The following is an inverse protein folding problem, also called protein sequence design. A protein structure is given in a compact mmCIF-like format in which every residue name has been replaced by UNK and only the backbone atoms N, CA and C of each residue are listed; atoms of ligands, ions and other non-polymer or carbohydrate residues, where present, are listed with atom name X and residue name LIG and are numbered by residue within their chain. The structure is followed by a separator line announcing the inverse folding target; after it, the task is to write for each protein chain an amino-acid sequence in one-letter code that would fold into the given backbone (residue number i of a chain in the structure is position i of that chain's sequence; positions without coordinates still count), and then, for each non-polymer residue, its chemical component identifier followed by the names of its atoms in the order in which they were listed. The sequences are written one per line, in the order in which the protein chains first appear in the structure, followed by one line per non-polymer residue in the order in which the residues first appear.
data_IF_300938258723
#
_entry.id   IF_300938258723
#
_cell.length_a   1.000
_cell.length_b   1.000
_cell.length_c   1.000
_cell.angle_alpha   90.00
_cell.angle_beta   90.00
_cell.angle_gamma   90.00
#
_symmetry.space_group_name_H-M   'P 1'
#
loop_
_entity.id
_entity.type
_entity.pdbx_description
1 polymer ?
#
# COMPACT_ATOMS: atom_id res chain seq x y z
N UNK A 1 1.55 20.72 30.75
CA UNK A 1 2.64 20.15 30.02
C UNK A 1 1.88 20.70 28.46
N UNK A 2 2.68 21.17 27.84
CA UNK A 2 2.96 20.76 26.35
C UNK A 2 2.30 19.75 25.73
N UNK A 3 1.24 19.74 24.63
CA UNK A 3 1.18 18.67 24.29
C UNK A 3 1.99 18.05 23.27
N UNK A 4 2.59 16.87 23.54
CA UNK A 4 3.52 15.93 23.13
C UNK A 4 3.11 15.34 21.79
N UNK A 5 3.87 15.03 20.59
CA UNK A 5 3.80 14.57 19.41
C UNK A 5 4.38 13.24 19.71
N UNK A 6 3.34 12.11 19.97
CA UNK A 6 3.87 10.71 20.07
C UNK A 6 4.06 10.00 18.85
N UNK A 7 3.37 10.66 17.87
CA UNK A 7 3.35 9.77 16.51
C UNK A 7 2.80 10.38 15.63
N UNK A 8 3.69 10.97 14.02
CA UNK A 8 3.03 11.74 13.04
C UNK A 8 3.04 11.04 12.07
N UNK A 9 2.38 10.99 11.20
CA UNK A 9 2.35 10.08 9.84
C UNK A 9 1.90 10.20 8.60
N UNK A 10 2.36 10.47 8.01
CA UNK A 10 1.10 10.69 6.43
C UNK A 10 1.31 9.29 5.99
N UNK A 11 0.55 8.44 5.12
CA UNK A 11 0.63 7.70 4.22
C UNK A 11 -0.15 7.75 2.74
N UNK A 12 1.01 7.35 1.81
CA UNK A 12 0.66 7.38 0.47
C UNK A 12 -0.34 6.43 -0.18
N UNK A 13 -0.09 4.93 0.51
CA UNK A 13 -1.39 4.22 -0.07
C UNK A 13 -2.12 3.88 1.18
N UNK A 14 -2.84 2.61 0.62
CA UNK A 14 -3.57 1.31 1.49
C UNK A 14 -2.52 1.28 2.62
N UNK A 15 -3.27 1.32 4.10
CA UNK A 15 -1.70 1.45 4.98
C UNK A 15 -2.79 0.66 6.72
N UNK A 16 -1.96 0.70 6.96
CA UNK A 16 -2.38 -0.05 8.62
C UNK A 16 -4.05 0.36 9.12
N UNK A 17 -4.36 1.91 8.84
CA UNK A 17 -5.60 2.72 9.42
C UNK A 17 -6.64 2.62 8.28
N UNK A 18 -6.22 2.44 6.99
CA UNK A 18 -7.29 2.05 6.01
C UNK A 18 -6.68 1.68 4.48
N UNK A 19 -7.96 1.48 3.89
CA UNK A 19 -7.40 1.38 2.17
C UNK A 19 -6.83 2.53 1.62
N UNK A 20 -6.85 4.17 1.88
CA UNK A 20 -6.87 5.32 0.90
C UNK A 20 -5.73 5.85 2.08
N UNK A 21 -5.46 7.12 1.37
CA UNK A 21 -3.96 7.79 1.95
C UNK A 21 -4.71 8.67 2.87
N UNK A 22 -4.09 8.69 4.20
CA UNK A 22 -3.80 8.88 5.34
C UNK A 22 -3.26 9.85 6.39
N UNK A 23 -3.44 10.71 7.23
CA UNK A 23 -3.00 11.08 7.81
C UNK A 23 -3.07 11.04 9.73
N UNK A 24 -1.84 10.48 10.50
CA UNK A 24 -2.39 9.58 11.75
C UNK A 24 -1.70 10.86 12.68
N UNK A 25 -2.34 11.71 13.26
CA UNK A 25 -1.47 12.09 14.53
C UNK A 25 -1.85 11.88 16.26
N UNK A 26 -1.17 11.15 16.95
CA UNK A 26 -0.91 10.60 17.79
C UNK A 26 -0.02 11.78 19.13
N UNK A 27 -1.00 12.25 19.82
CA UNK A 27 -0.20 13.08 20.76
C UNK A 27 -0.37 12.67 22.21
N UNK A 28 0.25 13.46 23.38
CA UNK A 28 -0.26 12.70 24.95
C UNK A 28 -0.22 13.88 25.11
N UNK A 29 -1.65 14.35 26.15
CA UNK A 29 -1.61 15.85 26.98
C UNK A 29 -2.06 14.98 28.48
N UNK A 30 -2.14 15.88 29.59
CA UNK A 30 -3.22 15.95 30.64
C UNK A 30 -4.10 16.17 30.41
N UNK A 31 -4.74 16.95 29.42
CA UNK A 31 -6.12 16.90 29.18
C UNK A 31 -6.83 16.08 27.75
N UNK A 32 -7.71 15.80 28.12
CA UNK A 32 -8.51 15.51 27.01
C UNK A 32 -8.82 16.52 25.75
N UNK A 33 -7.84 16.92 24.93
CA UNK A 33 -8.42 17.65 23.97
C UNK A 33 -8.63 16.98 22.81
N UNK A 34 -9.66 16.02 22.46
CA UNK A 34 -9.98 15.11 21.50
C UNK A 34 -11.09 16.52 20.69
N UNK A 35 -11.79 16.99 21.07
CA UNK A 35 -12.78 17.71 20.23
C UNK A 35 -12.09 19.41 19.76
N UNK A 36 -10.84 19.63 20.76
CA UNK A 36 -10.29 20.63 20.48
C UNK A 36 -9.10 20.27 19.12
N UNK A 37 -8.66 19.27 19.37
CA UNK A 37 -7.93 18.71 18.10
C UNK A 37 -8.83 18.94 16.93
N UNK A 38 -10.04 17.99 16.69
CA UNK A 38 -10.49 17.55 15.66
C UNK A 38 -11.36 19.42 15.13
N UNK A 39 -11.40 20.19 15.61
CA UNK A 39 -12.16 21.17 15.44
C UNK A 39 -10.65 21.91 14.61
N UNK A 40 -9.62 22.27 15.30
CA UNK A 40 -8.48 22.70 14.51
C UNK A 40 -8.57 22.40 13.52
N UNK A 41 -8.08 21.22 12.93
CA UNK A 41 -7.62 20.47 12.49
C UNK A 41 -8.85 20.47 11.23
N UNK A 42 -10.01 20.58 11.49
CA UNK A 42 -11.08 21.12 10.70
C UNK A 42 -10.64 22.42 10.31
N UNK A 43 -10.55 23.32 11.06
CA UNK A 43 -10.93 24.74 10.65
C UNK A 43 -9.46 25.15 9.36
N UNK A 44 -8.27 24.45 10.19
CA UNK A 44 -6.98 24.54 9.73
C UNK A 44 -6.85 24.20 7.76
N UNK A 45 -7.37 23.23 8.27
CA UNK A 45 -7.58 22.22 6.62
C UNK A 45 -8.87 23.04 5.87
N UNK A 46 -9.72 23.79 5.96
CA UNK A 46 -10.67 24.38 5.48
C UNK A 46 -10.00 25.89 4.56
N UNK A 47 -8.94 26.47 5.57
CA UNK A 47 -8.29 28.10 5.59
C UNK A 47 -7.45 27.47 4.45
N UNK A 48 -6.68 26.40 4.41
CA UNK A 48 -5.53 26.09 3.45
C UNK A 48 -6.30 25.36 2.15
N UNK A 49 -7.99 24.99 2.03
CA UNK A 49 -8.49 24.51 0.81
C UNK A 49 -8.02 23.29 0.73
N UNK A 50 -7.50 22.54 2.26
CA UNK A 50 -7.37 20.98 1.90
C UNK A 50 -8.55 20.08 1.93
N UNK A 51 -8.75 19.08 1.44
CA UNK A 51 -9.54 17.81 1.65
C UNK A 51 -9.54 17.05 3.20
N UNK A 52 -10.08 17.16 3.48
CA UNK A 52 -9.93 16.02 4.71
C UNK A 52 -10.95 15.28 4.35
N UNK A 53 -11.22 13.59 4.91
CA UNK A 53 -12.16 12.97 4.85
C UNK A 53 -12.21 12.25 6.12
N UNK A 54 -13.07 11.53 6.74
CA UNK A 54 -13.30 10.60 7.85
C UNK A 54 -11.89 11.35 8.98
N UNK A 55 -12.26 12.37 9.37
CA UNK A 55 -11.64 12.92 10.48
C UNK A 55 -12.50 12.09 11.92
N UNK A 56 -11.50 11.18 12.44
CA UNK A 56 -11.84 10.74 13.77
C UNK A 56 -11.01 10.82 14.61
N UNK A 57 -11.43 11.06 15.98
CA UNK A 57 -9.97 11.00 16.84
C UNK A 57 -11.33 10.15 18.14
N UNK A 58 -9.84 9.71 18.33
CA UNK A 58 -10.13 8.68 19.63
C UNK A 58 -9.28 9.17 20.78
N UNK A 59 -9.56 9.05 21.67
CA UNK A 59 -8.85 9.11 23.03
C UNK A 59 -9.26 8.12 24.01
N UNK A 60 -7.46 7.33 24.44
CA UNK A 60 -7.75 6.55 25.25
C UNK A 60 -6.96 7.12 26.79
N UNK A 61 -7.31 7.14 28.05
CA UNK A 61 -6.41 7.33 29.24
C UNK A 61 -5.60 6.32 30.00
N UNK A 62 -4.16 6.83 29.80
CA UNK A 62 -2.94 6.12 30.04
C UNK A 62 -2.16 6.77 31.55
N UNK A 63 -2.61 6.05 32.78
CA UNK A 63 -2.28 6.56 34.05
C UNK A 63 -3.05 8.29 34.23
N UNK A 64 -1.95 8.81 34.16
CA UNK A 64 -2.59 10.34 34.45
C UNK A 64 -2.90 10.95 33.30
N UNK A 65 -2.35 10.58 32.47
CA UNK A 65 -2.53 11.09 31.06
C UNK A 65 -3.06 10.93 29.68
N UNK A 66 -3.68 11.44 28.78
CA UNK A 66 -4.48 11.34 27.95
C UNK A 66 -3.71 11.12 26.40
N UNK A 67 -3.46 9.77 25.74
CA UNK A 67 -3.13 9.00 24.64
C UNK A 67 -4.21 9.46 23.52
N UNK A 68 -4.51 10.89 22.50
CA UNK A 68 -5.34 11.21 21.82
C UNK A 68 -4.94 10.65 20.25
N UNK A 69 -5.40 9.84 19.75
CA UNK A 69 -5.02 9.74 17.74
C UNK A 69 -6.38 10.10 16.98
N UNK A 70 -6.03 11.25 16.67
CA UNK A 70 -6.82 11.91 15.24
C UNK A 70 -6.17 11.04 13.69
N UNK A 71 -7.39 10.59 13.17
CA UNK A 71 -6.96 10.21 12.10
C UNK A 71 -7.86 10.90 10.62
N UNK A 72 -7.07 11.01 9.91
CA UNK A 72 -8.19 11.60 8.61
C UNK A 72 -7.47 11.07 7.11
N UNK A 73 -8.68 10.96 6.24
CA UNK A 73 -8.15 10.44 4.90
C UNK A 73 -8.23 11.99 4.30
N UNK A 74 -6.83 12.22 3.27
CA UNK A 74 -6.15 13.44 2.40
C UNK A 74 -5.94 12.96 1.24
N UNK A 75 -5.97 13.22 0.07
CA UNK A 75 -5.07 13.03 -0.87
C UNK A 75 -3.85 13.56 -0.84
N UNK A 76 -3.47 14.71 0.06
CA UNK A 76 -1.99 15.10 0.21
C UNK A 76 -1.56 14.96 2.00
N UNK A 77 -1.25 13.49 1.71
CA UNK A 77 -0.38 13.14 3.29
C UNK A 77 0.54 13.84 3.71
N UNK A 78 1.40 14.37 3.04
CA UNK A 78 2.52 15.03 3.38
C UNK A 78 2.34 16.74 3.80
N UNK A 79 1.63 17.09 2.70
CA UNK A 79 1.04 18.01 3.81
C UNK A 79 -0.23 18.30 4.57
N UNK A 80 -0.73 17.23 4.92
CA UNK A 80 -1.92 16.99 5.97
C UNK A 80 -0.66 16.89 7.10
N UNK A 81 0.41 16.16 7.22
CA UNK A 81 1.57 16.02 8.54
C UNK A 81 1.78 17.12 8.64
N UNK A 82 2.00 18.18 8.24
CA UNK A 82 2.27 19.70 8.40
C UNK A 82 1.28 20.55 9.05
N UNK A 83 0.05 19.99 8.61
CA UNK A 83 -1.15 21.21 9.37
C UNK A 83 -1.26 20.08 10.57
N UNK A 84 -1.02 18.85 10.42
CA UNK A 84 -1.43 18.32 11.90
C UNK A 84 -0.76 18.85 13.15
N UNK A 85 0.93 18.99 12.16
CA UNK A 85 1.86 19.45 13.60
C UNK A 85 1.40 20.89 13.85
N UNK A 86 1.16 21.85 12.65
CA UNK A 86 0.89 23.20 13.19
C UNK A 86 -0.02 23.55 14.00
N UNK A 87 -1.21 22.44 14.14
CA UNK A 87 -2.36 22.45 14.80
C UNK A 87 -1.65 22.45 16.93
N UNK A 88 -0.81 21.49 16.73
CA UNK A 88 -0.18 20.96 18.21
C UNK A 88 1.10 22.18 18.60
N UNK A 89 1.64 23.21 17.08
CA UNK A 89 2.55 23.68 17.59
C UNK A 89 1.92 25.46 17.98
N UNK A 90 0.61 25.46 17.16
CA UNK A 90 0.13 25.94 17.62
C UNK A 90 -1.10 25.80 19.32
N UNK A 91 -1.14 24.99 19.49
CA UNK A 91 -1.86 24.82 20.47
C UNK A 91 -0.75 25.40 21.94
N UNK A 92 0.37 24.62 21.78
CA UNK A 92 1.59 24.93 22.96
C UNK A 92 1.78 26.35 22.25
N UNK A 93 1.62 26.97 21.94
CA UNK A 93 2.01 28.41 21.41
C UNK A 93 1.14 29.24 22.86
N UNK A 94 -0.04 28.91 22.29
CA UNK A 94 -1.70 29.56 22.96
C UNK A 94 -1.35 29.04 24.69
N UNK A 95 -1.23 27.69 24.75
CA UNK A 95 -1.10 27.34 26.11
C UNK A 95 0.26 28.45 27.01
N UNK A 96 1.46 28.11 26.43
CA UNK A 96 2.13 29.13 27.56
C UNK A 96 1.86 30.63 26.94
N UNK A 97 1.18 31.19 26.46
CA UNK A 97 1.05 32.60 25.83
C UNK A 97 1.80 32.72 25.19
N UNK A 98 2.39 32.22 24.06
CA UNK A 98 3.63 33.11 23.00
C UNK A 98 2.78 34.19 22.21
N UNK A 99 2.93 35.47 22.54
CA UNK A 99 2.83 36.37 21.39
C UNK A 99 3.43 36.94 20.15
N UNK A 100 4.43 35.70 20.36
CA UNK A 100 5.98 35.97 19.05
C UNK A 100 5.51 34.71 18.04
N UNK A 101 4.40 34.16 18.41
CA UNK A 101 3.76 33.00 17.39
C UNK A 101 3.10 33.68 16.41
N UNK A 102 3.20 33.08 15.17
CA UNK A 102 2.68 33.35 13.67
C UNK A 102 1.85 32.42 13.46
N UNK A 103 0.75 32.76 13.46
CA UNK A 103 -0.61 31.60 12.58
C UNK A 103 -0.44 31.85 11.47
N UNK A 104 -0.44 32.66 10.57
CA UNK A 104 -0.52 32.91 9.35
C UNK A 104 0.08 32.66 8.20
N UNK A 105 1.81 32.64 8.46
CA UNK A 105 3.22 32.46 7.80
C UNK A 105 2.79 30.94 7.29
N UNK A 106 2.87 30.27 8.84
CA UNK A 106 2.72 28.58 8.38
C UNK A 106 1.47 27.95 7.40
N UNK A 107 0.42 28.42 7.54
CA UNK A 107 -0.91 28.22 6.90
C UNK A 107 -1.05 28.97 5.49
N UNK A 108 -0.47 29.87 5.15
CA UNK A 108 -0.03 30.58 3.68
C UNK A 108 1.03 29.75 3.12
N UNK A 109 2.00 28.80 3.54
CA UNK A 109 2.80 28.56 2.81
C UNK A 109 2.02 26.90 2.72
N UNK A 110 1.42 26.44 3.45
CA UNK A 110 0.94 25.22 3.53
C UNK A 110 -0.10 25.44 1.95
N UNK A 111 -0.63 26.69 1.93
CA UNK A 111 -1.84 26.76 0.96
C UNK A 111 -0.98 26.87 -0.18
N UNK A 112 0.30 27.88 -0.64
CA UNK A 112 1.10 27.77 -1.61
C UNK A 112 1.73 26.27 -1.93
N UNK A 113 1.80 25.02 -1.03
CA UNK A 113 2.57 23.92 -1.53
C UNK A 113 1.05 23.26 -2.39
N UNK A 114 -0.17 23.22 -1.13
CA UNK A 114 -1.17 22.49 -1.90
C UNK A 114 -1.45 23.12 -3.51
N UNK A 115 -1.56 24.68 -3.87
CA UNK A 115 -1.43 24.65 -4.90
C UNK A 115 -0.47 24.13 -5.64
N UNK A 116 0.83 24.22 -5.55
CA UNK A 116 1.85 23.73 -6.69
C UNK A 116 2.13 22.08 -6.49
N UNK A 117 1.23 21.57 -5.85
CA UNK A 117 1.34 19.84 -5.69
C UNK A 117 -0.34 19.81 -6.42
N UNK A 118 -1.26 20.08 -6.52
CA UNK A 118 -1.72 20.64 -7.66
C UNK A 118 -1.87 19.69 -8.70
N UNK A 119 -2.40 18.76 -8.95
CA UNK A 119 -2.14 18.34 -10.59
C UNK A 119 -3.28 19.43 -11.89
N UNK A 120 -2.65 19.74 -12.80
CA UNK A 120 -3.62 20.75 -13.76
C UNK A 120 -5.03 20.17 -13.67
N UNK A 121 -6.15 20.78 -13.80
CA UNK A 121 -7.24 20.08 -14.63
C UNK A 121 -7.38 19.15 -15.13
N UNK A 122 -6.32 19.08 -16.39
CA UNK A 122 -6.57 18.35 -17.63
C UNK A 122 -5.92 17.03 -17.04
N UNK A 123 -4.77 16.54 -16.19
CA UNK A 123 -4.26 16.03 -15.51
C UNK A 123 -5.37 14.88 -14.45
N UNK A 124 -6.38 15.99 -13.46
CA UNK A 124 -7.40 15.61 -12.43
C UNK A 124 -8.06 14.96 -13.43
N UNK A 125 -8.77 15.38 -14.67
CA UNK A 125 -9.84 14.47 -15.37
C UNK A 125 -9.28 13.29 -15.34
N UNK A 126 -8.19 12.95 -16.29
CA UNK A 126 -7.35 11.84 -17.10
C UNK A 126 -7.60 10.69 -15.08
N UNK A 127 -7.18 11.33 -14.16
CA UNK A 127 -7.30 10.51 -12.84
C UNK A 127 -8.81 9.99 -12.60
N UNK A 128 -9.54 11.14 -12.45
CA UNK A 128 -11.02 10.70 -12.53
C UNK A 128 -11.67 10.06 -13.14
N UNK A 129 -11.60 10.27 -14.57
CA UNK A 129 -11.85 9.31 -16.06
C UNK A 129 -11.33 7.72 -15.75
N UNK A 130 -10.22 7.53 -15.25
CA UNK A 130 -9.17 6.32 -14.92
C UNK A 130 -9.98 5.53 -13.53
N UNK A 131 -9.93 6.42 -12.73
CA UNK A 131 -10.86 6.06 -11.75
C UNK A 131 -12.21 5.22 -11.08
N UNK A 132 -13.05 5.87 -12.23
CA UNK A 132 -14.60 5.55 -12.95
C UNK A 132 -14.13 4.07 -14.01
N UNK A 133 -13.20 3.77 -14.28
CA UNK A 133 -12.62 2.39 -14.98
C UNK A 133 -12.56 1.24 -13.67
N UNK A 134 -11.73 1.74 -12.91
CA UNK A 134 -10.94 0.78 -11.52
C UNK A 134 -10.05 1.06 -12.46
N UNK A 135 -9.22 1.91 -12.84
CA UNK A 135 -7.64 1.95 -13.67
C UNK A 135 -7.23 2.82 -12.39
N UNK A 136 -6.00 2.12 -12.21
CA UNK A 136 -4.94 3.24 -10.93
C UNK A 136 -4.34 4.34 -11.99
N UNK A 137 -4.35 5.26 -11.28
CA UNK A 137 -3.06 6.37 -11.65
C UNK A 137 -2.64 6.94 -10.75
N UNK A 138 -1.28 7.05 -10.89
CA UNK A 138 -0.56 7.64 -9.90
C UNK A 138 0.46 8.44 -10.59
N UNK A 139 1.75 9.52 -9.89
CA UNK A 139 2.32 10.33 -10.09
C UNK A 139 3.81 9.87 -9.74
N UNK A 140 4.62 9.40 -11.01
CA UNK A 140 6.12 8.96 -10.96
C UNK A 140 6.76 9.83 -10.50
N UNK A 141 8.12 9.33 -10.09
CA UNK A 141 9.18 10.04 -9.11
C UNK A 141 9.35 11.43 -10.56
N UNK A 142 9.85 10.79 -11.96
CA UNK A 142 9.87 11.86 -12.88
C UNK A 142 8.92 12.83 -13.31
N UNK A 143 7.98 13.12 -12.49
CA UNK A 143 6.86 13.96 -12.88
C UNK A 143 5.98 13.52 -13.68
N UNK A 144 5.87 12.31 -14.49
CA UNK A 144 5.12 12.19 -15.45
C UNK A 144 3.54 11.14 -14.75
N UNK A 145 2.54 11.10 -15.04
CA UNK A 145 1.06 11.00 -14.80
C UNK A 145 1.31 9.70 -15.14
N UNK A 146 1.29 8.57 -14.48
CA UNK A 146 1.25 6.87 -14.79
C UNK A 146 -0.31 6.67 -14.97
N UNK A 147 -0.91 6.10 -15.96
CA UNK A 147 -2.36 6.03 -15.93
C UNK A 147 -2.11 3.91 -16.05
N UNK A 148 -2.58 2.78 -15.53
CA UNK A 148 -2.96 1.55 -15.64
C UNK A 148 -1.43 1.35 -15.19
N UNK A 149 -0.81 -0.25 -15.69
CA UNK A 149 0.30 -0.72 -14.86
C UNK A 149 0.90 -1.52 -15.99
N UNK A 150 2.31 -1.77 -16.53
CA UNK A 150 3.13 -2.59 -17.13
C UNK A 150 2.70 -2.03 -18.32
N UNK A 151 2.64 -3.27 -19.05
CA UNK A 151 2.11 -3.53 -20.61
C UNK A 151 0.64 -3.20 -20.93
N UNK A 152 -0.50 -2.50 -20.00
CA UNK A 152 -1.87 -2.02 -19.66
C UNK A 152 -1.65 -0.32 -18.82
N UNK A 153 -0.60 -0.10 -19.48
CA UNK A 153 0.03 1.59 -19.04
C UNK A 153 0.40 2.44 -19.63
N UNK A 154 0.01 3.54 -19.40
CA UNK A 154 0.54 5.05 -20.40
C UNK A 154 0.82 5.75 -19.62
N UNK A 155 1.66 6.72 -19.61
CA UNK A 155 2.51 7.77 -19.05
C UNK A 155 1.78 8.97 -20.07
N UNK A 156 1.76 10.12 -19.02
CA UNK A 156 1.47 11.53 -19.57
C UNK A 156 2.52 12.50 -19.08
N UNK A 157 2.92 13.27 -20.24
CA UNK A 157 3.72 14.33 -18.83
C UNK A 157 2.96 15.20 -18.85
N UNK A 158 2.76 15.76 -17.53
CA UNK A 158 2.41 16.61 -16.88
C UNK A 158 2.49 18.16 -17.39
N UNK A 159 3.73 18.25 -17.84
CA UNK A 159 4.09 19.74 -18.24
C UNK A 159 3.55 20.00 -19.28
N UNK A 160 3.09 19.19 -20.06
CA UNK A 160 2.36 19.48 -21.88
C UNK A 160 1.28 20.10 -21.30
N UNK A 161 0.71 19.75 -20.59
CA UNK A 161 -1.13 19.91 -19.60
C UNK A 161 -0.97 21.97 -19.47
N UNK A 162 0.35 22.38 -18.98
CA UNK A 162 0.49 23.56 -18.72
C UNK A 162 0.75 24.50 -19.60
N UNK A 163 1.36 24.25 -20.89
CA UNK A 163 1.58 24.95 -21.80
C UNK A 163 0.56 25.16 -22.89
N UNK A 164 -0.76 24.08 -22.52
CA UNK A 164 -2.04 24.68 -23.55
C UNK A 164 -2.62 25.99 -23.32
N UNK A 165 -2.19 26.14 -21.52
CA UNK A 165 -3.24 26.75 -21.05
C UNK A 165 -2.17 28.27 -20.89
N UNK A 166 -1.22 28.55 -21.70
CA UNK A 166 -0.19 29.40 -21.57
C UNK A 166 0.20 29.90 -23.32
N UNK A 167 -0.05 28.70 -24.02
CA UNK A 167 0.17 29.35 -25.33
C UNK A 167 -1.44 30.01 -25.98
N UNK A 168 -1.74 31.10 -25.51
CA UNK A 168 -2.49 32.53 -25.61
C UNK A 168 -3.17 31.85 -27.05
N UNK A 169 -2.99 30.92 -28.06
CA UNK A 169 -3.82 30.50 -29.14
C UNK A 169 -5.34 30.72 -28.87
N UNK A 170 -5.95 31.87 -28.97
CA UNK A 170 -7.47 32.15 -28.79
C UNK A 170 -8.04 31.13 -30.57
N UNK A 171 -8.62 30.36 -30.25
CA UNK A 171 -9.54 29.43 -31.52
C UNK A 171 -10.25 30.64 -31.31
N UNK A 172 -11.12 30.81 -33.07
CA UNK A 172 -12.25 31.38 -33.14
C UNK A 172 -13.84 31.15 -32.01
N UNK A 173 -13.60 29.51 -31.30
CA UNK A 173 -14.48 29.02 -30.57
C UNK A 173 -14.06 30.22 -29.19
N UNK A 174 -13.15 30.69 -28.94
CA UNK A 174 -13.26 31.63 -27.78
C UNK A 174 -13.63 32.83 -27.63
N UNK A 175 -14.16 33.54 -28.35
CA UNK A 175 -14.56 34.49 -28.67
C UNK A 175 -16.30 34.35 -28.34
N UNK A 176 -16.51 33.50 -27.45
CA UNK A 176 -18.03 33.19 -27.26
C UNK A 176 -19.23 33.03 -28.07
N UNK A 177 -18.88 32.24 -29.57
CA UNK A 177 -19.47 32.27 -30.55
C UNK A 177 -20.02 30.39 -30.42
N UNK A 178 -19.43 30.06 -29.66
CA UNK A 178 -19.85 28.58 -29.79
C UNK A 178 -20.20 28.35 -28.11
N UNK A 179 -20.46 26.40 -28.27
CA UNK A 179 -21.07 25.99 -27.22
C UNK A 179 -20.57 26.00 -25.73
N UNK A 180 -21.16 26.80 -24.85
CA UNK A 180 -21.35 26.63 -23.33
C UNK A 180 -19.88 25.90 -22.57
N UNK A 181 -19.33 26.32 -21.90
CA UNK A 181 -17.73 25.83 -21.39
C UNK A 181 -18.26 24.44 -20.94
N UNK A 182 -18.93 24.03 -20.46
CA UNK A 182 -19.14 22.63 -20.55
C UNK A 182 -19.87 21.50 -21.11
N UNK A 183 -19.70 22.37 -22.41
CA UNK A 183 -19.91 21.37 -24.16
C UNK A 183 -18.59 21.43 -24.54
N UNK A 184 -17.97 22.35 -24.15
CA UNK A 184 -16.23 22.56 -24.92
C UNK A 184 -15.23 21.28 -24.62
N UNK A 185 -15.40 20.49 -25.27
CA UNK A 185 -14.00 19.29 -25.85
C UNK A 185 -12.86 19.90 -25.53
N UNK A 186 -12.39 20.32 -24.60
CA UNK A 186 -10.75 20.56 -25.02
C UNK A 186 -10.18 19.32 -25.50
N UNK A 187 -9.53 19.54 -26.98
CA UNK A 187 -8.88 18.50 -27.62
C UNK A 187 -8.97 17.48 -26.65
N UNK A 188 -9.86 16.22 -26.85
CA UNK A 188 -9.34 15.06 -25.61
C UNK A 188 -8.15 14.64 -26.05
N UNK A 189 -7.34 14.26 -25.01
CA UNK A 189 -6.21 13.43 -24.95
C UNK A 189 -6.44 12.32 -25.28
N UNK A 190 -6.40 11.62 -26.44
CA UNK A 190 -6.63 10.27 -27.24
C UNK A 190 -6.03 9.13 -25.83
N UNK A 191 -6.68 8.81 -25.27
CA UNK A 191 -6.67 7.90 -24.45
C UNK A 191 -6.89 6.58 -24.59
N UNK A 192 -6.11 5.33 -24.69
CA UNK A 192 -6.32 4.17 -25.24
C UNK A 192 -7.39 3.33 -24.16
N UNK A 193 -8.23 4.02 -23.63
CA UNK A 193 -8.82 3.38 -21.99
C UNK A 193 -8.96 1.80 -21.97
N UNK A 194 -8.99 1.15 -23.05
CA UNK A 194 -9.98 -0.31 -23.45
C UNK A 194 -8.69 -1.01 -23.19
N UNK A 195 -7.21 -0.87 -23.65
CA UNK A 195 -6.15 -1.35 -23.76
C UNK A 195 -5.52 -0.92 -22.16
N UNK A 196 -5.81 0.01 -21.42
CA UNK A 196 -5.06 0.45 -20.22
C UNK A 196 -6.09 -0.67 -19.00
N UNK A 197 -5.47 -0.68 -18.03
CA UNK A 197 -5.34 -1.09 -16.41
C UNK A 197 -4.26 -1.81 -16.12
N UNK A 198 -4.90 -3.47 -14.95
CA UNK A 198 -3.93 -3.76 -14.47
C UNK A 198 -3.09 -4.79 -14.87
N UNK A 199 -1.84 -4.69 -14.66
CA UNK A 199 -1.28 -6.12 -14.74
C UNK A 199 -1.35 -7.12 -13.44
N UNK A 200 -1.23 -8.03 -13.40
CA UNK A 200 -1.07 -9.53 -12.32
C UNK A 200 0.25 -8.40 -11.25
N UNK A 201 0.10 -8.94 -10.07
CA UNK A 201 0.54 -8.52 -8.95
C UNK A 201 0.91 -9.94 -8.49
N UNK A 202 2.41 -10.05 -7.43
CA UNK A 202 2.69 -10.67 -6.75
C UNK A 202 3.21 -9.89 -5.51
N UNK A 203 2.87 -9.67 -4.20
CA UNK A 203 3.33 -8.71 -3.32
C UNK A 203 3.78 -10.08 -2.21
N UNK A 204 4.88 -9.90 -1.96
CA UNK A 204 5.72 -10.69 -0.62
C UNK A 204 6.06 -9.76 0.58
N UNK A 205 5.43 -9.68 1.72
CA UNK A 205 6.15 -9.89 2.62
C UNK A 205 6.87 -10.45 3.66
N UNK A 206 7.47 -9.84 4.46
CA UNK A 206 8.13 -10.50 5.47
C UNK A 206 9.85 -9.87 5.80
N UNK A 207 10.62 -10.65 6.24
CA UNK A 207 11.77 -9.97 6.59
C UNK A 207 13.23 -11.33 5.66
N UNK A 208 13.54 -12.20 6.43
CA UNK A 208 14.79 -12.35 5.45
C UNK A 208 14.11 -13.33 4.50
N UNK A 209 13.23 -14.15 3.87
CA UNK A 209 12.79 -14.87 3.24
C UNK A 209 11.79 -14.20 2.44
N UNK A 210 11.77 -13.23 2.30
CA UNK A 210 10.57 -12.09 1.36
C UNK A 210 11.56 -12.29 0.03
N UNK A 211 12.93 -11.72 -0.39
CA UNK A 211 13.02 -11.67 -1.36
C UNK A 211 13.55 -12.77 -2.33
N UNK A 212 14.03 -13.82 -1.85
CA UNK A 212 14.05 -14.85 -1.84
C UNK A 212 12.49 -15.77 -2.23
N UNK A 213 11.42 -15.45 -2.17
CA UNK A 213 10.22 -16.25 -2.57
C UNK A 213 10.16 -14.98 -3.68
N UNK A 214 10.45 -13.84 -3.83
CA UNK A 214 9.77 -13.15 -4.70
C UNK A 214 10.77 -13.44 -6.08
N UNK A 215 11.98 -13.33 -5.58
CA UNK A 215 12.57 -13.99 -7.02
C UNK A 215 11.91 -15.52 -7.58
N UNK A 216 12.04 -16.18 -6.86
CA UNK A 216 11.71 -17.30 -6.79
C UNK A 216 10.13 -17.33 -7.98
N UNK A 217 9.69 -16.62 -7.71
CA UNK A 217 8.00 -16.81 -7.98
C UNK A 217 8.32 -15.60 -9.69
N UNK A 218 9.70 -14.94 -9.90
CA UNK A 218 9.59 -14.02 -10.85
C UNK A 218 10.38 -14.86 -11.75
N UNK A 219 11.44 -15.95 -11.40
CA UNK A 219 11.97 -16.68 -11.97
C UNK A 219 10.94 -18.12 -12.70
N UNK A 220 10.37 -18.58 -11.61
CA UNK A 220 9.65 -19.10 -12.36
C UNK A 220 8.53 -18.43 -13.18
N UNK A 221 7.78 -17.40 -13.20
CA UNK A 221 7.24 -16.83 -14.58
C UNK A 221 8.13 -16.96 -15.59
N UNK A 222 9.44 -15.96 -15.95
CA UNK A 222 10.54 -15.64 -16.49
C UNK A 222 10.43 -17.30 -17.34
N UNK A 223 10.47 -18.64 -16.45
CA UNK A 223 10.50 -19.59 -17.58
C UNK A 223 9.33 -19.94 -18.38
N UNK A 224 7.88 -19.58 -17.99
CA UNK A 224 6.86 -19.39 -18.71
C UNK A 224 6.89 -18.29 -19.91
N UNK A 225 7.91 -17.65 -20.45
CA UNK A 225 8.00 -16.64 -21.13
C UNK A 225 7.62 -14.96 -20.97
N UNK A 226 7.10 -15.15 -19.36
CA UNK A 226 6.23 -13.97 -18.68
C UNK A 226 7.35 -12.90 -18.87
N UNK A 227 7.12 -11.52 -19.33
CA UNK A 227 7.64 -10.26 -19.11
C UNK A 227 7.71 -10.02 -17.82
N UNK A 228 8.88 -10.34 -16.88
CA UNK A 228 8.29 -9.96 -15.24
C UNK A 228 9.01 -8.57 -14.94
N UNK A 229 8.56 -7.86 -14.36
CA UNK A 229 9.26 -6.63 -13.66
C UNK A 229 9.21 -7.11 -12.16
N UNK A 230 10.50 -7.67 -11.21
CA UNK A 230 10.86 -7.97 -10.14
C UNK A 230 11.69 -6.75 -9.36
N UNK A 231 11.09 -6.63 -8.57
CA UNK A 231 11.68 -6.06 -6.92
C UNK A 231 11.95 -6.17 -6.17
N UNK A 232 13.11 -6.37 -5.44
CA UNK A 232 13.69 -7.08 -3.90
C UNK A 232 13.40 -5.64 -3.25
N UNK A 233 13.27 -6.34 -2.10
CA UNK A 233 13.70 -4.79 -1.01
C UNK A 233 12.55 -3.34 -1.45
N UNK A 234 11.74 -3.36 -1.80
CA UNK A 234 11.07 -2.47 -2.89
C UNK A 234 10.41 -1.86 -1.67
N UNK A 235 11.03 -0.14 -1.49
CA UNK A 235 10.66 0.82 -1.47
C UNK A 235 9.23 1.13 -1.89
N UNK A 236 8.32 2.26 -1.64
CA UNK A 236 7.26 2.37 -2.65
C UNK A 236 7.37 3.13 -3.88
N UNK A 237 8.45 3.87 -3.77
CA UNK A 237 9.09 4.53 -5.44
C UNK A 237 9.34 3.33 -6.29
N UNK A 238 10.58 2.38 -5.64
CA UNK A 238 10.72 1.42 -6.55
C UNK A 238 9.62 0.13 -7.07
N UNK A 239 8.51 0.25 -5.86
CA UNK A 239 7.10 -0.23 -6.49
C UNK A 239 6.71 0.33 -7.51
N UNK A 240 6.06 1.81 -7.37
CA UNK A 240 6.04 2.68 -8.89
C UNK A 240 6.54 2.66 -9.85
N UNK A 241 8.01 2.10 -9.90
CA UNK A 241 8.69 2.38 -11.04
C UNK A 241 8.30 0.71 -11.36
N UNK A 242 8.30 -0.23 -10.74
CA UNK A 242 7.98 -1.88 -11.35
C UNK A 242 6.88 -1.67 -12.01
N UNK A 243 5.78 -0.91 -11.77
CA UNK A 243 4.55 -1.07 -11.61
C UNK A 243 4.01 0.06 -12.90
N UNK A 244 5.10 0.61 -13.63
CA UNK A 244 4.80 1.92 -14.53
C UNK A 244 5.84 1.00 -15.43
N UNK A 245 6.42 0.16 -15.41
CA UNK A 245 8.01 -0.47 -16.31
C UNK A 245 7.05 -0.83 -17.68
N UNK A 246 6.98 -0.15 -18.90
CA UNK A 246 6.27 -0.42 -20.11
C UNK A 246 6.32 -1.83 -20.61
N UNK A 247 6.95 -2.50 -20.19
CA UNK A 247 7.20 -4.00 -20.78
C UNK A 247 7.15 -5.13 -20.32
N UNK A 248 6.64 -4.51 -19.07
CA UNK A 248 6.20 -5.71 -17.85
C UNK A 248 4.67 -5.90 -17.93
N UNK A 249 4.21 -7.85 -17.64
CA UNK A 249 3.09 -8.17 -18.03
C UNK A 249 2.89 -8.38 -16.70
N UNK A 250 3.87 -8.92 -16.13
CA UNK A 250 3.40 -9.36 -14.48
C UNK A 250 4.72 -8.75 -13.30
N UNK A 251 4.08 -8.10 -12.34
CA UNK A 251 5.11 -7.77 -11.55
C UNK A 251 5.26 -8.02 -10.19
N UNK A 252 6.15 -8.61 -9.85
CA UNK A 252 6.49 -9.65 -8.58
C UNK A 252 7.25 -8.35 -7.34
N UNK A 253 7.06 -7.88 -6.37
CA UNK A 253 7.45 -7.12 -5.15
C UNK A 253 7.85 -8.01 -3.86
N UNK A 254 8.93 -8.16 -3.85
CA UNK A 254 9.56 -8.35 -2.40
C UNK A 254 9.55 -6.88 -1.51
N UNK A 255 8.34 -6.53 -0.46
CA UNK A 255 8.29 -4.75 -0.10
C UNK A 255 8.97 -4.99 1.13
N UNK A 256 9.41 -4.05 1.16
CA UNK A 256 10.55 -3.34 2.76
C UNK A 256 9.74 -3.04 3.69
N UNK A 257 10.05 -4.17 4.46
CA UNK A 257 8.87 -3.57 6.30
C UNK A 257 8.91 -2.23 6.24
N UNK A 258 10.20 -1.45 6.28
CA UNK A 258 10.45 -0.22 6.92
C UNK A 258 9.63 0.92 6.11
N UNK A 259 9.14 0.57 4.70
CA UNK A 259 8.33 1.65 4.41
C UNK A 259 6.98 1.42 4.35
N UNK A 260 6.49 0.04 4.47
CA UNK A 260 5.39 -0.57 4.74
C UNK A 260 4.84 0.30 5.81
N UNK A 261 5.79 0.10 6.95
CA UNK A 261 5.23 1.16 8.07
C UNK A 261 5.20 2.75 8.32
N UNK A 262 5.78 3.08 7.14
CA UNK A 262 5.73 4.65 6.83
C UNK A 262 5.10 4.98 6.09
N UNK A 263 5.16 4.65 4.59
CA UNK A 263 3.93 5.14 3.49
C UNK A 263 2.58 3.87 3.66
N UNK A 264 2.97 2.33 3.48
CA UNK A 264 2.00 1.93 3.23
C UNK A 264 2.39 1.01 2.06
N UNK A 265 1.46 0.79 0.77
CA UNK A 265 1.84 0.24 0.03
C UNK A 265 1.21 0.64 -1.70
N UNK A 266 1.57 0.85 -2.22
CA UNK A 266 2.38 1.84 -3.67
C UNK A 266 1.24 1.04 -4.63
N UNK A 267 0.19 0.46 -4.50
CA UNK A 267 -0.81 -0.22 -5.17
C UNK A 267 -2.22 -0.63 -4.98
N UNK A 268 -3.30 0.01 -5.12
CA UNK A 268 -4.51 -0.53 -4.56
C UNK A 268 -4.90 -1.78 -4.30
N UNK A 269 -4.40 -2.65 -5.62
CA UNK A 269 -4.95 -4.29 -5.43
C UNK A 269 -3.42 -5.34 -6.25
N UNK A 270 -3.32 -6.37 -5.30
CA UNK A 270 -2.34 -7.56 -5.94
C UNK A 270 -3.49 -8.80 -6.33
N UNK A 271 -3.15 -9.89 -6.80
CA UNK A 271 -3.53 -10.74 -7.18
C UNK A 271 -2.93 -11.96 -6.15
N UNK A 272 -1.90 -11.83 -5.82
CA UNK A 272 -1.23 -12.68 -5.17
C UNK A 272 -0.51 -12.12 -3.65
N UNK A 273 -0.56 -12.39 -2.55
CA UNK A 273 0.52 -12.38 -1.44
C UNK A 273 0.61 -13.32 -0.46
N UNK A 274 1.76 -12.79 -0.10
CA UNK A 274 2.28 -13.96 1.05
C UNK A 274 2.93 -12.84 2.30
N UNK A 275 2.47 -13.57 3.07
CA UNK A 275 3.52 -13.19 4.49
C UNK A 275 4.21 -14.24 4.98
N UNK A 276 5.57 -14.16 5.07
CA UNK A 276 6.45 -15.11 4.95
C UNK A 276 7.16 -15.87 5.99
N UNK A 277 7.58 -14.60 6.79
CA UNK A 277 8.21 -14.64 8.36
C UNK A 277 7.98 -13.04 8.69
N UNK A 278 8.72 -13.22 9.83
CA UNK A 278 8.62 -11.38 10.40
C UNK A 278 9.81 -11.18 11.27
N UNK A 279 10.56 -9.90 10.97
CA UNK A 279 11.48 -9.88 11.87
C UNK A 279 11.92 -10.10 13.13
N UNK A 280 13.23 -10.85 13.59
CA UNK A 280 13.41 -10.80 14.78
C UNK A 280 13.38 -10.09 15.79
N UNK A 281 13.84 -8.63 15.46
CA UNK A 281 13.88 -7.52 15.99
C UNK A 281 12.55 -6.27 15.51
N UNK A 282 11.73 -6.18 16.55
CA UNK A 282 10.53 -4.67 16.60
C UNK A 282 11.29 -3.99 15.71
N UNK A 283 10.89 -3.59 14.83
CA UNK A 283 11.65 -2.28 14.25
C UNK A 283 11.00 -1.01 15.08
N UNK A 284 11.75 0.44 15.20
CA UNK A 284 11.76 1.19 16.41
C UNK A 284 10.36 1.85 16.54
N UNK A 285 9.31 2.09 15.54
CA UNK A 285 8.99 2.50 14.56
C UNK A 285 7.18 1.66 15.39
N UNK A 286 7.58 0.59 15.61
CA UNK A 286 6.47 -0.19 15.87
C UNK A 286 6.46 -0.56 17.18
N UNK A 287 5.09 -0.65 18.06
CA UNK A 287 5.01 -1.20 19.61
C UNK A 287 5.09 -2.63 19.88
N UNK A 288 4.46 -3.13 19.02
CA UNK A 288 4.37 -5.13 19.53
C UNK A 288 4.57 -5.94 17.58
N UNK A 289 4.92 -7.20 17.97
CA UNK A 289 4.70 -8.31 17.18
C UNK A 289 3.34 -8.10 16.52
N UNK A 290 2.42 -7.80 17.10
CA UNK A 290 0.76 -7.53 16.52
C UNK A 290 0.38 -6.49 15.48
N UNK A 291 1.08 -5.57 15.72
CA UNK A 291 1.50 -4.33 15.21
C UNK A 291 2.33 -4.34 13.67
N UNK A 292 3.52 -5.17 13.97
CA UNK A 292 4.13 -5.32 12.98
C UNK A 292 3.22 -6.53 11.86
N UNK A 293 2.97 -7.74 12.31
CA UNK A 293 2.08 -8.66 11.57
C UNK A 293 1.07 -7.97 10.69
N UNK A 294 -0.04 -6.69 11.65
CA UNK A 294 -0.85 -6.40 10.82
C UNK A 294 -0.24 -5.07 9.89
N UNK A 295 1.06 -4.72 9.55
CA UNK A 295 1.57 -3.92 8.68
C UNK A 295 1.94 -4.55 8.14
N UNK A 296 2.62 -5.73 7.62
CA UNK A 296 2.89 -6.91 6.91
C UNK A 296 1.77 -7.65 6.22
N UNK A 297 0.53 -7.74 6.84
CA UNK A 297 -0.52 -7.53 6.05
C UNK A 297 -1.29 -6.80 5.62
N UNK A 298 -0.60 -5.93 5.24
CA UNK A 298 -1.25 -4.65 3.95
C UNK A 298 -1.40 -5.33 2.77
N UNK A 299 -0.58 -5.72 2.24
CA UNK A 299 -0.91 -6.66 1.03
C UNK A 299 -1.64 -7.88 0.98
N UNK A 300 -2.25 -8.32 2.02
CA UNK A 300 -3.47 -9.03 1.84
C UNK A 300 -4.48 -8.49 1.87
N UNK A 301 -4.84 -7.81 2.57
CA UNK A 301 -5.56 -6.72 2.53
C UNK A 301 -6.55 -6.20 1.36
N UNK A 302 -5.44 -5.97 0.28
CA UNK A 302 -5.46 -5.56 -0.87
C UNK A 302 -5.51 -6.64 -1.81
N UNK A 303 -5.69 -8.17 -1.97
CA UNK A 303 -6.04 -9.42 -2.55
C UNK A 303 -6.96 -9.46 -3.22
N UNK A 304 -7.07 -9.54 -4.61
CA UNK A 304 -8.56 -9.70 -4.66
C UNK A 304 -8.79 -11.27 -4.59
N UNK A 305 -10.27 -10.75 -4.79
CA UNK A 305 -11.14 -12.14 -4.07
C UNK A 305 -11.17 -12.95 -5.20
N UNK A 306 -10.88 -13.38 -5.98
CA UNK A 306 -10.17 -14.37 -7.20
C UNK A 306 -8.98 -14.82 -6.90
N UNK A 307 -7.85 -14.45 -6.15
CA UNK A 307 -6.52 -14.09 -5.61
C UNK A 307 -6.34 -15.15 -5.01
N UNK A 308 -5.15 -15.27 -4.02
CA UNK A 308 -4.83 -16.23 -2.97
C UNK A 308 -3.80 -15.67 -2.12
N UNK A 309 -4.16 -15.83 -0.75
CA UNK A 309 -2.72 -15.53 0.03
C UNK A 309 -2.09 -16.55 0.93
N UNK A 310 -0.88 -16.29 1.04
CA UNK A 310 -0.27 -17.52 1.33
C UNK A 310 0.40 -16.64 2.88
N UNK A 311 0.02 -17.39 4.27
CA UNK A 311 0.02 -17.53 5.52
C UNK A 311 1.30 -18.46 6.07
N UNK A 312 1.97 -17.85 6.43
CA UNK A 312 3.20 -18.66 7.85
C UNK A 312 2.31 -19.27 9.03
N UNK A 313 1.88 -20.32 9.03
CA UNK A 313 1.09 -20.83 10.21
C UNK A 313 2.33 -21.23 11.36
N UNK A 314 3.31 -20.94 11.32
CA UNK A 314 4.36 -21.30 12.55
C UNK A 314 4.25 -19.92 13.13
N UNK A 315 3.76 -19.00 12.83
CA UNK A 315 3.95 -17.13 13.58
C UNK A 315 2.47 -17.04 13.66
N UNK A 316 1.66 -17.42 15.01
CA UNK A 316 0.50 -16.75 15.30
C UNK A 316 -0.06 -16.09 15.38
N UNK A 317 0.78 -14.70 15.23
CA UNK A 317 0.21 -13.59 14.96
C UNK A 317 0.01 -13.31 13.22
N UNK A 318 0.45 -13.84 12.24
CA UNK A 318 0.56 -13.84 11.06
C UNK A 318 -1.08 -14.81 10.76
N UNK A 319 -1.20 -15.65 11.70
CA UNK A 319 -2.33 -16.38 11.53
C UNK A 319 -3.59 -16.00 11.87
N UNK A 320 -3.14 -14.97 12.61
CA UNK A 320 -4.39 -14.05 13.60
C UNK A 320 -5.25 -12.93 12.28
N UNK A 321 -4.33 -12.94 11.41
CA UNK A 321 -4.63 -12.35 10.09
C UNK A 321 -5.74 -12.66 9.24
N UNK A 322 -5.49 -14.15 9.19
CA UNK A 322 -6.37 -15.01 8.30
C UNK A 322 -7.95 -14.18 7.79
N UNK A 323 -8.73 -13.98 9.02
CA UNK A 323 -9.98 -13.32 9.46
C UNK A 323 -10.34 -12.43 8.77
N UNK A 324 -9.06 -11.68 7.86
CA UNK A 324 -9.53 -10.54 7.29
C UNK A 324 -9.47 -10.42 5.87
N UNK A 325 -8.52 -11.74 5.78
CA UNK A 325 -8.22 -11.82 4.00
C UNK A 325 -9.62 -11.82 3.41
N UNK A 326 -9.40 -11.26 2.13
CA UNK A 326 -10.74 -11.06 1.35
C UNK A 326 -11.22 -12.28 0.27
N UNK A 327 -9.80 -13.15 0.26
CA UNK A 327 -10.20 -13.99 -0.37
C UNK A 327 -9.35 -15.61 0.27
N UNK A 328 -9.65 -16.77 -0.41
CA UNK A 328 -9.03 -17.93 -0.01
C UNK A 328 -7.58 -18.15 0.77
N UNK A 329 -7.44 -18.68 2.05
CA UNK A 329 -5.57 -18.66 2.47
C UNK A 329 -5.25 -19.92 2.00
N UNK A 330 -3.93 -20.23 1.72
CA UNK A 330 -2.98 -21.42 1.62
C UNK A 330 -2.29 -21.31 2.64
N UNK A 331 -1.96 -21.97 4.12
CA UNK A 331 -1.47 -21.96 5.03
C UNK A 331 -0.05 -22.70 4.81
N UNK A 332 1.02 -22.68 4.74
CA UNK A 332 2.55 -23.33 5.10
C UNK A 332 2.89 -23.50 6.40
N UNK A 333 3.84 -24.61 7.05
CA UNK A 333 4.38 -24.76 7.82
C UNK A 333 5.22 -25.72 7.69
N UNK A 334 6.66 -26.04 8.66
CA UNK A 334 7.86 -26.18 8.67
C UNK A 334 7.43 -27.31 9.38
N UNK A 335 6.57 -27.54 10.17
CA UNK A 335 5.67 -28.59 11.02
C UNK A 335 4.85 -29.89 10.65
N UNK A 336 4.37 -30.86 11.03
CA UNK A 336 3.65 -31.68 10.88
C UNK A 336 2.63 -31.46 11.94
N UNK A 337 2.92 -31.14 12.93
CA UNK A 337 1.79 -31.08 13.82
C UNK A 337 1.17 -29.73 14.42
N UNK A 338 1.94 -29.11 13.51
CA UNK A 338 0.63 -27.83 13.67
C UNK A 338 -0.58 -27.98 13.72
N UNK A 339 -1.55 -27.33 14.85
CA UNK A 339 -2.64 -27.39 15.11
C UNK A 339 -3.35 -26.59 14.05
N UNK A 340 -3.19 -25.28 13.93
CA UNK A 340 -3.27 -24.55 12.92
C UNK A 340 -3.71 -25.12 11.39
N UNK A 341 -2.81 -25.71 11.33
CA UNK A 341 -3.00 -26.27 9.47
C UNK A 341 -3.72 -27.60 9.39
N UNK A 342 -3.78 -28.49 10.70
CA UNK A 342 -4.79 -29.66 11.11
C UNK A 342 -6.69 -29.31 11.36
N UNK A 343 -6.83 -28.08 11.86
CA UNK A 343 -7.77 -27.63 11.79
C UNK A 343 -8.47 -26.77 10.34
N UNK A 344 -7.03 -25.93 9.73
CA UNK A 344 -8.03 -25.69 8.17
C UNK A 344 -7.97 -27.00 6.93
N UNK A 345 -7.50 -27.66 7.53
CA UNK A 345 -7.40 -28.89 6.31
C UNK A 345 -8.54 -30.00 6.73
N UNK A 346 -8.93 -30.03 8.25
CA UNK A 346 -10.37 -30.37 8.52
C UNK A 346 -11.34 -29.31 7.95
N UNK A 347 -11.34 -28.15 7.56
CA UNK A 347 -12.21 -27.78 6.94
C UNK A 347 -12.24 -27.53 5.56
N UNK A 348 -11.07 -27.88 4.92
CA UNK A 348 -11.05 -28.65 3.09
C UNK A 348 -9.75 -27.19 3.12
N UNK A 349 -9.31 -26.61 3.57
CA UNK A 349 -8.13 -25.56 3.33
C UNK A 349 -7.34 -26.10 2.41
N UNK A 350 -6.37 -25.42 2.02
CA UNK A 350 -5.29 -25.40 1.30
C UNK A 350 -4.06 -25.63 2.15
N UNK A 351 -2.99 -26.19 2.36
CA UNK A 351 -1.62 -26.15 3.45
C UNK A 351 -0.69 -26.76 2.62
N UNK A 352 0.35 -26.47 3.37
CA UNK A 352 1.90 -27.45 2.89
C UNK A 352 2.31 -27.55 4.60
N UNK A 353 2.68 -29.03 4.64
CA UNK A 353 3.87 -28.58 5.55
C UNK A 353 4.78 -29.82 4.88
N UNK A 354 5.41 -30.13 6.52
CA UNK A 354 6.84 -30.95 6.50
C UNK A 354 6.58 -31.97 7.45
N UNK A 355 6.89 -33.36 6.60
CA UNK A 355 7.42 -34.04 7.09
C UNK A 355 8.05 -34.90 7.12
N UNK A 356 9.23 -35.71 7.63
CA UNK A 356 9.87 -36.50 7.57
C UNK A 356 11.29 -36.42 6.46
N UNK A 357 11.23 -35.03 6.70
CA UNK A 357 11.92 -34.12 5.26
C UNK A 357 11.37 -33.91 4.18
N UNK A 358 10.37 -34.17 3.74
CA UNK A 358 9.61 -34.24 2.56
C UNK A 358 7.98 -33.42 2.88
N UNK A 359 7.88 -32.31 2.03
CA UNK A 359 6.62 -31.16 1.86
C UNK A 359 5.96 -32.17 1.10
N UNK A 360 4.57 -32.03 2.23
CA UNK A 360 3.69 -32.62 1.80
C UNK A 360 2.60 -31.13 1.20
N UNK A 361 1.58 -31.45 0.27
CA UNK A 361 0.43 -30.37 -0.80
C UNK A 361 -0.48 -30.90 0.28
N UNK A 362 -1.27 -30.38 0.71
CA UNK A 362 -2.96 -30.93 1.08
C UNK A 362 -3.95 -29.87 0.70
N UNK A 363 -4.82 -30.86 0.12
CA UNK A 363 -6.50 -29.91 0.01
C UNK A 363 -7.58 -30.78 0.94
N UNK A 364 -7.80 -30.47 2.22
CA UNK A 364 -8.86 -30.95 3.05
C UNK A 364 -7.87 -32.19 3.40
N UNK A 365 -8.52 -33.16 3.21
CA UNK A 365 -7.77 -34.60 4.05
C UNK A 365 -6.67 -35.08 3.19
N UNK A 366 -6.69 -34.77 1.68
CA UNK A 366 -5.78 -35.38 0.24
C UNK A 366 -4.51 -35.01 0.88
N UNK A 367 -3.36 -35.47 0.96
CA UNK A 367 -2.15 -35.59 0.80
C UNK A 367 -1.42 -36.12 -0.46
N UNK A 368 -0.53 -35.26 -0.91
CA UNK A 368 0.47 -35.43 -1.92
C UNK A 368 1.72 -35.18 -1.48
N UNK A 369 3.07 -36.20 -0.92
CA UNK A 369 4.36 -35.59 -1.46
C UNK A 369 4.60 -34.83 -2.42
N UNK A 370 5.11 -33.76 -2.31
CA UNK A 370 5.54 -32.47 -3.49
C UNK A 370 7.00 -32.44 -3.42
N UNK A 371 7.44 -32.39 -2.65
CA UNK A 371 9.31 -31.66 -2.35
C UNK A 371 9.85 -32.39 -1.54
N UNK A 372 11.16 -32.58 -1.79
CA UNK A 372 12.18 -32.96 -0.77
C UNK A 372 12.06 -31.72 0.13
N UNK A 373 12.11 -31.66 1.32
CA UNK A 373 12.98 -30.29 2.43
C UNK A 373 14.13 -30.45 2.51
N UNK A 374 14.98 -30.67 1.86
CA UNK A 374 16.62 -30.46 1.61
C UNK A 374 17.07 -29.54 1.90
N UNK A 375 16.46 -27.80 2.11
CA UNK A 375 17.27 -26.70 2.79
C UNK A 375 17.65 -26.50 3.85
N UNK A 376 18.74 -25.72 4.16
CA UNK A 376 18.31 -25.67 6.07
C UNK A 376 16.99 -24.87 6.80
N UNK A 377 17.02 -25.46 7.69
CA UNK A 377 15.70 -24.87 7.89
C UNK A 377 15.31 -22.98 8.17
N UNK A 378 16.52 -22.17 8.50
CA UNK A 378 16.33 -20.85 7.92
C UNK A 378 15.81 -20.31 6.72
N UNK A 379 15.97 -21.77 5.91
CA UNK A 379 15.57 -21.11 4.25
C UNK A 379 13.98 -21.82 3.64
N UNK A 380 13.91 -22.62 4.62
CA UNK A 380 12.59 -23.49 4.19
C UNK A 380 11.19 -22.97 4.19
N UNK A 381 11.02 -21.74 5.11
CA UNK A 381 9.85 -20.68 5.10
C UNK A 381 9.93 -20.21 3.49
N UNK A 382 10.72 -19.53 2.70
CA UNK A 382 10.94 -19.20 1.48
C UNK A 382 10.31 -19.99 0.76
N UNK A 383 11.33 -21.17 0.63
CA UNK A 383 10.75 -22.54 0.09
C UNK A 383 9.08 -22.69 0.07
N UNK A 384 8.66 -23.32 1.03
CA UNK A 384 7.91 -23.45 1.28
C UNK A 384 6.50 -22.33 0.99
N UNK A 385 6.69 -21.07 1.08
CA UNK A 385 5.83 -19.97 0.52
C UNK A 385 5.82 -19.96 -1.01
N UNK A 386 7.35 -19.78 -1.68
CA UNK A 386 7.66 -20.18 -3.27
C UNK A 386 6.70 -21.03 -4.04
N UNK A 387 6.76 -22.33 -2.99
CA UNK A 387 5.70 -23.43 -3.65
C UNK A 387 4.46 -22.90 -3.46
N UNK A 388 3.87 -22.88 -2.32
CA UNK A 388 2.30 -22.27 -2.14
C UNK A 388 1.82 -21.56 -3.00
N UNK A 389 2.58 -20.32 -3.47
CA UNK A 389 2.28 -19.24 -4.84
C UNK A 389 2.07 -20.11 -5.95
N UNK A 390 2.83 -20.57 -6.02
CA UNK A 390 3.13 -21.17 -7.13
C UNK A 390 1.97 -22.26 -7.72
N UNK A 391 1.94 -23.13 -6.30
CA UNK A 391 0.58 -23.62 -6.16
C UNK A 391 -0.91 -22.53 -6.47
N UNK A 392 -1.03 -22.29 -5.65
CA UNK A 392 -1.92 -20.87 -6.24
C UNK A 392 -1.98 -20.47 -7.49
N UNK A 393 -1.03 -20.00 -8.16
CA UNK A 393 -0.77 -19.94 -9.48
C UNK A 393 -1.61 -20.34 -10.26
N UNK A 394 -1.69 -22.03 -9.81
CA UNK A 394 -1.85 -23.52 -10.89
C UNK A 394 -0.92 -23.87 -11.59
N UNK A 395 0.52 -23.56 -11.66
CA UNK A 395 1.73 -24.39 -11.53
C UNK A 395 1.30 -25.73 -11.61
N UNK A 396 2.21 -26.66 -12.12
CA UNK A 396 2.16 -28.08 -12.18
C UNK A 396 3.56 -28.46 -11.25
N UNK A 397 3.78 -29.74 -10.33
CA UNK A 397 4.48 -29.88 -9.41
C UNK A 397 5.81 -30.09 -10.41
N UNK A 398 5.37 -30.70 -11.32
CA UNK A 398 7.08 -30.76 -12.36
C UNK A 398 7.92 -29.28 -12.74
N UNK A 399 6.92 -28.04 -12.87
CA UNK A 399 7.22 -26.78 -13.36
C UNK A 399 7.37 -26.19 -11.65
N UNK A 400 7.49 -26.53 -10.96
CA UNK A 400 7.56 -25.67 -9.52
C UNK A 400 9.24 -26.64 -9.37
N UNK A 401 9.38 -27.89 -9.63
CA UNK A 401 10.15 -28.76 -8.92
C UNK A 401 11.15 -28.58 -9.90
N UNK A 402 11.07 -28.46 -11.20
CA UNK A 402 12.33 -27.95 -12.05
C UNK A 402 13.02 -26.53 -11.81
N UNK A 403 12.06 -25.57 -11.18
CA UNK A 403 12.44 -24.44 -10.41
C UNK A 403 13.46 -24.63 -9.33
N UNK A 404 13.04 -25.68 -8.57
CA UNK A 404 13.72 -25.38 -7.05
C UNK A 404 15.74 -26.30 -7.52
N UNK A 405 15.30 -27.33 -8.34
CA UNK A 405 16.52 -27.72 -9.15
C UNK A 405 17.82 -26.76 -9.62
N UNK A 406 17.10 -25.25 -10.39
CA UNK A 406 18.15 -24.45 -10.58
C UNK A 406 18.35 -23.59 -9.84
#
# INVERSE_FOLDING_TARGET
MPTEIVRLRGYDGPNLYGPQTSVVLQVRSEKDLSKRIKNILKDGAQNIGMIIGYLDVETEQQNEDFLITAHYVTPTPSIGVELARYVVDGMNAKEVGDEEWDPEEPLWDLKQRLRAETLPIQALQLCAEANTRNIPSFVRADGRLQIGYGVRGKQFDIASFKERLSSGSFSVDDIGLGAPPSARSAAAVDVPWQQLGLVPLVAVSGDRSRDQTARFIAGLLQSQGYAVALTESADFAATHAALGEPHAALVVAGLAVEDLIVRGVAFERCSYSAIVDVPEKLPAEIRSFEELTQVLGIPMLVTNAEGRVVLNADVPEIVALAEYAPCPVIYFTTRETNTIVGIHRAHGGEALFVRDQTVFATHGASEQPVARASLPDVELPGALASIALSWAMGFSWDQILAMMEN
#
